data_IF_751627484580
#
_entry.id   IF_751627484580
#
_cell.length_a   1.000
_cell.length_b   1.000
_cell.length_c   1.000
_cell.angle_alpha   90.00
_cell.angle_beta   90.00
_cell.angle_gamma   90.00
#
_symmetry.space_group_name_H-M   'P 1'
#
loop_
_entity.id
_entity.type
_entity.pdbx_description
1 polymer ?
#
# COMPACT_ATOMS: atom_id res chain seq x y z
N UNK A 1 -13.01 -39.69 28.43
CA UNK A 1 -11.78 -39.00 27.68
C UNK A 1 -11.93 -37.53 28.17
N UNK A 2 -11.25 -37.00 28.29
CA UNK A 2 -11.78 -35.82 29.40
C UNK A 2 -12.00 -34.24 28.36
N UNK A 3 -12.93 -33.76 28.30
CA UNK A 3 -13.16 -32.13 28.03
C UNK A 3 -12.04 -31.46 28.84
N UNK A 4 -10.62 -31.16 27.84
CA UNK A 4 -9.93 -29.85 28.12
C UNK A 4 -10.85 -28.86 28.33
N UNK A 5 -11.37 -28.16 28.86
CA UNK A 5 -11.66 -26.36 28.99
C UNK A 5 -10.49 -25.20 29.28
N UNK A 6 -9.99 -24.72 28.24
CA UNK A 6 -8.70 -24.11 28.25
C UNK A 6 -9.44 -22.19 28.28
N UNK A 7 -9.91 -22.26 29.66
CA UNK A 7 -10.21 -20.69 30.05
C UNK A 7 -8.86 -19.92 29.74
N UNK A 8 -8.95 -18.54 28.61
CA UNK A 8 -7.83 -17.51 28.43
C UNK A 8 -8.95 -16.57 29.76
N UNK A 9 -7.82 -16.55 30.25
CA UNK A 9 -7.96 -14.55 31.43
C UNK A 9 -6.72 -14.18 30.73
N UNK A 10 -7.21 -12.38 30.69
CA UNK A 10 -6.44 -11.05 30.19
C UNK A 10 -6.31 -10.74 31.60
N UNK A 11 -5.13 -10.36 31.90
CA UNK A 11 -4.86 -9.54 33.13
C UNK A 11 -3.23 -8.85 32.88
N UNK A 12 -3.99 -6.97 32.66
CA UNK A 12 -3.19 -6.38 31.95
C UNK A 12 -2.67 -6.70 30.47
N UNK A 13 -2.37 -5.43 29.62
CA UNK A 13 -2.05 -5.76 27.75
C UNK A 13 -1.15 -6.27 27.59
N UNK A 14 -0.40 -7.25 28.66
CA UNK A 14 1.09 -7.62 28.85
C UNK A 14 1.24 -9.40 28.82
N UNK A 15 0.58 -10.03 29.42
CA UNK A 15 0.67 -11.28 29.88
C UNK A 15 -0.85 -11.88 29.62
N UNK A 16 -0.75 -12.75 29.25
CA UNK A 16 -1.49 -13.85 28.96
C UNK A 16 -1.16 -15.42 29.58
N UNK A 17 -1.93 -15.98 30.83
CA UNK A 17 -1.70 -17.09 31.46
C UNK A 17 -2.66 -18.20 30.74
N UNK A 18 -2.25 -19.08 30.33
CA UNK A 18 -3.12 -20.61 30.44
C UNK A 18 -2.81 -21.58 31.39
N UNK A 19 -4.27 -21.97 32.42
CA UNK A 19 -3.83 -22.79 33.29
C UNK A 19 -4.64 -23.70 33.20
N UNK A 20 -3.51 -25.18 33.51
CA UNK A 20 -3.22 -26.08 32.84
C UNK A 20 -4.25 -26.74 34.30
N UNK A 21 -5.75 -26.66 34.24
CA UNK A 21 -6.43 -27.78 35.45
C UNK A 21 -6.56 -28.99 35.24
N UNK A 22 -5.75 -29.93 35.41
CA UNK A 22 -5.99 -30.89 35.42
C UNK A 22 -7.10 -31.33 36.70
N UNK A 23 -9.02 -31.81 36.17
CA UNK A 23 -9.56 -31.89 37.11
C UNK A 23 -9.46 -33.70 37.23
N UNK A 24 -9.07 -34.12 38.48
CA UNK A 24 -8.94 -35.64 38.78
C UNK A 24 -10.08 -35.80 40.11
N UNK A 25 -11.07 -36.49 39.36
CA UNK A 25 -12.19 -36.46 40.75
C UNK A 25 -11.76 -38.00 41.36
N UNK A 26 -11.77 -37.58 42.81
CA UNK A 26 -11.34 -38.09 43.58
C UNK A 26 -12.46 -39.39 44.01
N UNK A 27 -11.85 -41.01 44.15
CA UNK A 27 -12.73 -42.05 44.71
C UNK A 27 -12.02 -42.39 45.81
N UNK A 28 -12.34 -42.08 47.14
CA UNK A 28 -12.47 -42.96 48.66
C UNK A 28 -11.16 -43.28 49.00
N UNK A 29 -11.00 -43.29 50.48
CA UNK A 29 -9.59 -42.80 50.68
C UNK A 29 -8.62 -44.13 51.07
N UNK A 30 -7.45 -43.59 51.28
CA UNK A 30 -6.47 -43.99 52.48
C UNK A 30 -4.77 -43.62 52.23
N UNK A 31 -4.14 -43.02 52.81
CA UNK A 31 -2.79 -42.94 52.78
C UNK A 31 -2.01 -41.82 52.57
N UNK A 32 -1.89 -40.77 53.35
CA UNK A 32 -0.55 -40.10 53.42
C UNK A 32 0.37 -40.60 51.96
N UNK A 33 0.43 -39.32 51.31
CA UNK A 33 1.28 -38.84 49.88
C UNK A 33 0.65 -37.66 50.06
N UNK A 34 2.22 -36.84 50.24
CA UNK A 34 2.42 -35.49 49.68
C UNK A 34 2.94 -35.26 48.16
N UNK A 35 1.15 -34.39 47.11
CA UNK A 35 1.62 -34.58 46.08
C UNK A 35 2.16 -33.28 45.49
N UNK A 36 3.83 -32.81 45.62
CA UNK A 36 4.33 -31.84 44.99
C UNK A 36 3.66 -31.36 43.29
N UNK A 37 2.81 -30.48 43.44
CA UNK A 37 2.30 -30.11 42.44
C UNK A 37 3.29 -29.26 41.89
N UNK A 38 4.03 -29.61 40.66
CA UNK A 38 4.90 -28.48 40.05
C UNK A 38 4.31 -27.59 39.30
N UNK A 39 3.91 -26.52 39.11
CA UNK A 39 3.63 -25.80 38.09
C UNK A 39 4.44 -25.05 36.93
N UNK A 40 4.22 -26.13 36.03
CA UNK A 40 5.30 -25.50 35.06
C UNK A 40 4.46 -24.18 34.09
N UNK A 41 4.97 -22.87 34.32
CA UNK A 41 4.26 -21.88 33.60
C UNK A 41 5.53 -21.72 31.97
N UNK A 42 4.84 -21.94 31.24
CA UNK A 42 5.83 -21.63 29.78
C UNK A 42 5.29 -20.43 29.44
N UNK A 43 6.12 -19.61 28.94
CA UNK A 43 6.10 -18.27 28.68
C UNK A 43 6.32 -18.54 27.27
N UNK A 44 5.22 -18.59 26.46
CA UNK A 44 4.85 -18.50 25.27
C UNK A 44 5.05 -17.03 24.51
N UNK A 45 6.05 -16.39 24.41
CA UNK A 45 6.42 -15.15 23.74
C UNK A 45 5.04 -14.70 22.29
N UNK A 46 4.35 -14.33 21.88
CA UNK A 46 3.14 -14.14 21.55
C UNK A 46 3.69 -13.41 20.66
N UNK A 47 4.32 -13.53 19.33
CA UNK A 47 4.52 -12.77 18.09
C UNK A 47 3.52 -11.87 17.95
N UNK A 48 3.63 -10.45 18.19
CA UNK A 48 2.24 -9.65 17.88
C UNK A 48 2.16 -9.67 16.18
N UNK A 49 1.92 -10.44 15.22
CA UNK A 49 1.97 -10.32 14.17
C UNK A 49 0.25 -8.85 14.12
N UNK A 50 0.38 -7.71 14.34
CA UNK A 50 -0.27 -6.73 14.29
C UNK A 50 -0.89 -6.69 13.07
N UNK A 51 -1.89 -6.52 12.69
CA UNK A 51 -2.59 -6.81 11.10
C UNK A 51 -1.91 -5.01 10.65
N UNK A 52 -1.55 -5.24 9.11
CA UNK A 52 -0.67 -4.33 8.90
C UNK A 52 -2.10 -2.85 8.65
N UNK A 53 -1.11 -1.99 8.64
CA UNK A 53 -2.14 -0.45 8.74
C UNK A 53 -2.66 -0.56 7.19
N UNK A 54 -3.68 0.25 7.24
CA UNK A 54 -4.51 0.36 5.73
C UNK A 54 -3.71 1.76 5.40
N UNK A 55 -3.96 1.44 3.70
CA UNK A 55 -3.43 2.60 3.40
C UNK A 55 -4.17 3.69 3.46
N UNK A 56 -3.15 5.17 3.63
CA UNK A 56 -4.23 6.40 3.61
C UNK A 56 -5.05 6.81 2.14
N UNK A 57 -5.91 7.43 2.36
CA UNK A 57 -6.35 8.16 0.83
C UNK A 57 -5.89 8.90 0.38
N UNK A 58 -4.95 9.98 1.01
CA UNK A 58 -3.58 10.89 0.49
C UNK A 58 -2.74 9.81 -0.52
N UNK A 59 -2.12 8.80 0.54
CA UNK A 59 -1.23 8.21 -0.18
C UNK A 59 -1.60 7.56 -1.53
N UNK A 60 -2.84 6.72 -1.48
CA UNK A 60 -3.27 5.99 -2.30
C UNK A 60 -3.49 6.74 -3.51
N UNK A 61 -4.41 8.18 -2.80
CA UNK A 61 -4.88 8.95 -4.33
C UNK A 61 -3.54 9.05 -5.06
N UNK A 62 -2.49 9.82 -4.27
CA UNK A 62 -1.33 10.57 -5.27
C UNK A 62 -0.60 9.21 -6.19
N UNK A 63 -0.60 8.41 -5.42
CA UNK A 63 0.26 7.11 -5.94
C UNK A 63 -0.53 6.84 -6.91
N UNK A 64 -1.86 6.48 -6.93
CA UNK A 64 -2.51 6.24 -8.54
C UNK A 64 -2.11 7.61 -9.41
N UNK A 65 -2.39 8.71 -8.99
CA UNK A 65 -2.25 9.81 -10.14
C UNK A 65 -0.87 10.28 -10.44
N UNK A 66 0.37 9.89 -9.73
CA UNK A 66 1.53 10.25 -10.00
C UNK A 66 2.22 8.91 -10.28
N UNK A 67 1.81 7.92 -10.30
CA UNK A 67 2.31 6.53 -10.11
C UNK A 67 3.48 6.21 -9.67
N UNK A 68 3.35 5.70 -8.36
CA UNK A 68 4.16 5.05 -7.46
C UNK A 68 3.76 3.51 -6.75
N UNK A 69 4.44 3.62 -5.87
CA UNK A 69 3.47 2.47 -4.87
C UNK A 69 3.02 3.09 -3.65
N UNK A 70 2.18 2.70 -3.52
CA UNK A 70 1.38 3.34 -2.15
C UNK A 70 2.10 2.81 -0.85
N UNK A 71 2.47 3.24 -0.03
CA UNK A 71 3.02 2.74 1.25
C UNK A 71 2.28 3.00 2.74
N UNK A 72 2.32 2.24 3.63
CA UNK A 72 1.53 2.34 4.78
C UNK A 72 2.03 2.99 5.93
N UNK A 73 1.41 3.53 6.77
CA UNK A 73 1.93 3.72 8.18
C UNK A 73 2.07 5.47 8.05
N UNK A 74 3.07 5.68 9.07
CA UNK A 74 3.53 7.49 9.37
C UNK A 74 4.89 7.40 8.84
N UNK A 75 4.92 7.73 6.96
CA UNK A 75 5.86 8.01 6.45
C UNK A 75 6.32 9.19 6.40
N UNK A 76 7.12 9.71 7.21
CA UNK A 76 7.71 10.66 7.01
C UNK A 76 8.61 11.67 5.81
N UNK A 77 9.38 10.23 5.12
CA UNK A 77 10.01 10.46 3.66
C UNK A 77 9.92 9.03 3.23
N UNK A 78 10.24 9.19 1.88
CA UNK A 78 10.55 8.10 1.16
C UNK A 78 11.22 8.46 -0.44
N UNK A 79 12.14 7.62 -1.06
CA UNK A 79 12.16 7.18 -2.32
C UNK A 79 11.70 6.30 -2.89
N UNK A 80 11.44 6.16 -4.42
CA UNK A 80 11.20 4.70 -5.31
C UNK A 80 11.76 4.97 -6.52
N UNK A 81 12.79 4.54 -6.84
CA UNK A 81 13.75 4.55 -7.46
C UNK A 81 13.40 2.88 -8.51
N UNK A 82 13.00 3.23 -9.94
CA UNK A 82 12.98 2.36 -11.18
C UNK A 82 14.26 2.41 -11.57
N UNK A 83 14.98 0.75 -12.13
CA UNK A 83 15.76 0.69 -12.68
C UNK A 83 15.70 0.02 -13.38
N UNK A 84 16.22 0.15 -14.80
CA UNK A 84 16.40 -1.05 -15.89
C UNK A 84 16.95 -2.25 -15.79
N UNK A 85 16.73 -3.34 -17.02
CA UNK A 85 17.84 -4.02 -16.67
C UNK A 85 19.45 -4.24 -16.68
N UNK A 86 19.66 -2.88 -16.93
CA UNK A 86 21.22 -2.39 -16.89
C UNK A 86 21.83 -1.95 -15.62
N UNK A 87 20.59 -1.31 -14.84
CA UNK A 87 20.72 -1.14 -13.42
C UNK A 87 20.23 0.51 -13.69
N UNK A 88 20.71 1.00 -14.91
CA UNK A 88 20.09 2.80 -15.10
C UNK A 88 18.88 2.94 -14.52
N UNK A 89 18.44 4.18 -13.87
CA UNK A 89 17.67 4.67 -13.47
C UNK A 89 17.15 5.12 -14.71
N UNK A 90 15.43 4.44 -14.64
CA UNK A 90 14.32 4.66 -15.65
C UNK A 90 13.51 6.15 -14.75
N UNK A 91 13.20 5.60 -13.61
CA UNK A 91 12.08 6.38 -12.94
C UNK A 91 12.61 7.02 -11.35
N UNK A 92 12.17 7.67 -10.65
CA UNK A 92 12.84 7.93 -9.35
C UNK A 92 11.44 9.16 -8.75
N UNK A 93 11.04 8.60 -7.95
CA UNK A 93 10.13 8.79 -6.94
C UNK A 93 10.70 9.55 -5.53
N UNK A 94 10.47 10.88 -5.60
CA UNK A 94 11.16 11.26 -4.05
C UNK A 94 9.41 12.38 -3.02
N UNK A 95 9.05 11.36 -1.86
CA UNK A 95 7.85 12.50 -1.04
C UNK A 95 8.59 12.68 0.29
N UNK A 96 8.09 13.96 0.66
CA UNK A 96 8.06 13.84 2.46
C UNK A 96 6.65 14.30 2.46
N UNK A 97 6.47 13.83 3.95
CA UNK A 97 4.81 13.65 4.02
C UNK A 97 5.13 14.75 5.91
N UNK A 98 3.89 15.26 6.12
CA UNK A 98 4.05 15.61 7.22
C UNK A 98 3.40 14.50 8.39
N UNK A 99 3.09 14.42 9.79
CA UNK A 99 2.66 13.80 10.38
C UNK A 99 1.51 13.29 10.54
N UNK A 100 0.68 14.20 9.88
CA UNK A 100 -0.84 14.23 9.15
C UNK A 100 -1.14 13.54 8.07
N UNK A 101 -0.13 12.70 7.49
CA UNK A 101 0.10 12.54 6.24
C UNK A 101 -0.14 13.03 4.90
N UNK A 102 -0.03 14.64 4.25
CA UNK A 102 0.19 15.62 3.91
C UNK A 102 1.55 15.29 3.28
N UNK A 103 1.59 15.03 1.85
CA UNK A 103 2.40 15.32 1.01
C UNK A 103 3.46 17.11 1.31
N UNK A 104 4.61 17.14 2.00
CA UNK A 104 4.94 18.71 1.74
C UNK A 104 6.23 18.89 0.54
N UNK A 105 6.76 17.98 0.23
CA UNK A 105 6.82 17.74 -1.41
C UNK A 105 6.56 16.63 -1.97
N UNK A 106 7.30 16.73 -3.26
CA UNK A 106 6.78 15.44 -4.12
C UNK A 106 7.29 15.81 -5.36
N UNK A 107 8.39 14.82 -6.06
CA UNK A 107 9.47 15.22 -7.03
C UNK A 107 9.03 13.67 -7.64
N UNK A 108 9.39 13.72 -9.11
CA UNK A 108 9.18 12.70 -10.23
C UNK A 108 9.95 13.37 -11.64
N UNK A 109 10.59 12.15 -11.55
CA UNK A 109 11.95 12.03 -12.27
C UNK A 109 11.23 10.80 -13.11
N UNK A 110 10.74 11.16 -14.69
CA UNK A 110 10.82 9.78 -15.96
C UNK A 110 12.17 10.05 -16.41
N UNK A 111 12.85 9.71 -16.19
CA UNK A 111 13.73 9.56 -17.10
C UNK A 111 13.84 9.13 -18.62
N UNK A 112 13.26 8.07 -18.78
CA UNK A 112 13.16 7.30 -19.88
C UNK A 112 12.37 8.31 -20.76
N UNK A 113 11.16 9.20 -20.78
CA UNK A 113 10.30 10.03 -21.14
C UNK A 113 10.68 11.33 -21.06
N UNK A 114 12.10 11.69 -20.44
CA UNK A 114 12.42 13.04 -20.28
C UNK A 114 11.61 14.10 -19.43
N UNK A 115 10.97 13.69 -18.15
CA UNK A 115 9.86 14.55 -17.61
C UNK A 115 10.16 14.74 -16.37
N UNK A 116 9.92 15.73 -15.68
CA UNK A 116 10.14 15.85 -14.42
C UNK A 116 8.91 16.80 -14.01
N UNK A 117 9.03 16.81 -12.64
CA UNK A 117 7.98 17.58 -11.55
C UNK A 117 8.08 17.59 -10.29
N UNK A 118 8.27 18.71 -9.68
CA UNK A 118 8.16 18.79 -8.69
C UNK A 118 7.45 19.56 -7.71
N UNK A 119 6.57 19.17 -6.64
CA UNK A 119 5.83 19.93 -5.90
C UNK A 119 6.13 20.19 -4.31
N UNK A 120 5.62 21.26 -4.42
CA UNK A 120 5.73 21.51 -3.10
C UNK A 120 4.43 22.32 -2.17
N UNK A 121 4.17 22.09 -1.22
CA UNK A 121 2.51 21.88 -0.26
C UNK A 121 2.83 23.74 -0.48
N UNK A 122 1.62 24.54 -0.45
CA UNK A 122 1.76 25.85 -0.16
C UNK A 122 0.17 25.71 0.06
N UNK A 123 -0.26 25.94 1.65
CA UNK A 123 -1.50 26.42 2.04
C UNK A 123 -2.46 24.95 1.77
N UNK A 124 -3.75 25.76 0.44
CA UNK A 124 -4.07 24.66 -0.15
C UNK A 124 -3.72 24.15 -1.93
N UNK A 125 -2.68 24.86 -2.21
CA UNK A 125 -2.11 24.07 -3.17
C UNK A 125 -0.81 23.37 -3.18
N UNK A 126 -0.66 22.52 -4.24
CA UNK A 126 0.76 22.08 -4.47
C UNK A 126 1.01 23.11 -5.65
N UNK A 127 2.58 23.71 -5.49
CA UNK A 127 2.60 24.55 -6.54
C UNK A 127 4.34 23.90 -7.21
N UNK A 128 4.31 24.34 -8.19
CA UNK A 128 5.94 23.92 -8.87
C UNK A 128 7.17 24.68 -7.88
N UNK A 129 8.23 23.69 -7.68
CA UNK A 129 9.06 24.37 -7.00
C UNK A 129 9.88 24.65 -7.29
N UNK A 130 9.95 25.02 -8.38
CA UNK A 130 11.24 26.17 -8.80
C UNK A 130 10.11 27.60 -9.16
N UNK A 131 9.02 27.31 -10.26
CA UNK A 131 8.28 28.61 -10.76
C UNK A 131 7.17 29.09 -9.76
N UNK A 132 7.33 28.42 -8.71
CA UNK A 132 5.49 28.57 -7.76
C UNK A 132 4.21 28.61 -8.28
N UNK A 133 4.24 27.87 -9.83
CA UNK A 133 3.04 28.18 -10.25
C UNK A 133 1.92 26.87 -9.40
N UNK A 134 0.73 27.33 -9.17
CA UNK A 134 -0.24 26.75 -8.78
C UNK A 134 -0.46 25.59 -9.78
N UNK A 135 0.27 24.43 -9.52
CA UNK A 135 -0.34 23.20 -9.90
C UNK A 135 -1.65 22.46 -10.13
N UNK A 136 -1.48 22.00 -8.83
CA UNK A 136 -2.84 21.02 -7.99
C UNK A 136 -3.44 21.93 -7.23
N UNK A 137 -4.79 21.98 -7.05
CA UNK A 137 -5.40 22.70 -5.53
C UNK A 137 -5.94 21.40 -4.80
N UNK A 138 -5.69 21.55 -3.37
CA UNK A 138 -6.38 20.24 -3.00
C UNK A 138 -7.72 21.15 -1.83
N UNK A 139 -8.21 19.93 -1.00
CA UNK A 139 -9.29 19.85 -0.41
C UNK A 139 -9.11 19.37 0.88
N UNK A 140 -9.91 19.90 1.86
CA UNK A 140 -9.74 18.73 3.27
C UNK A 140 -8.67 18.92 3.57
N UNK A 141 -8.28 17.62 4.01
CA UNK A 141 -6.85 16.95 4.32
C UNK A 141 -5.65 17.20 3.61
N UNK A 142 -5.51 17.53 2.76
CA UNK A 142 -4.79 17.83 1.39
C UNK A 142 -5.21 16.47 0.56
N UNK A 143 -6.24 16.68 0.39
CA UNK A 143 -6.53 15.38 -0.90
C UNK A 143 -6.51 16.51 -1.87
N UNK A 144 -6.42 15.86 -3.07
CA UNK A 144 -6.92 16.19 -4.67
C UNK A 144 -8.17 16.81 -4.98
N UNK A 145 -7.88 17.72 -5.22
CA UNK A 145 -9.59 18.65 -5.51
C UNK A 145 -9.35 18.60 -7.32
N UNK A 146 -8.55 19.45 -7.78
CA UNK A 146 -8.80 19.98 -8.69
C UNK A 146 -7.18 20.12 -9.85
N UNK A 147 -7.01 20.17 -10.84
CA UNK A 147 -5.65 19.99 -12.05
C UNK A 147 -5.92 21.10 -12.86
N UNK A 148 -6.05 22.70 -12.61
CA UNK A 148 -6.38 23.45 -13.25
C UNK A 148 -6.20 23.82 -14.51
N UNK A 149 -4.53 23.95 -15.22
CA UNK A 149 -4.18 23.43 -15.97
C UNK A 149 -4.87 22.71 -17.31
N UNK A 150 -4.94 21.55 -16.86
CA UNK A 150 -6.30 20.33 -17.29
C UNK A 150 -7.37 20.40 -17.46
N UNK A 151 -8.04 21.74 -16.64
CA UNK A 151 -9.54 21.43 -16.61
C UNK A 151 -9.86 20.20 -15.58
N UNK A 152 -9.08 18.97 -14.81
CA UNK A 152 -9.49 18.36 -14.07
C UNK A 152 -9.97 18.24 -13.11
N UNK A 153 -11.08 17.93 -12.15
CA UNK A 153 -11.64 17.91 -11.22
C UNK A 153 -11.59 16.66 -10.59
N UNK A 154 -11.26 16.08 -9.33
CA UNK A 154 -11.18 14.76 -8.83
C UNK A 154 -12.25 14.95 -7.69
N UNK A 155 -13.36 13.45 -7.93
CA UNK A 155 -14.18 13.49 -6.64
C UNK A 155 -13.84 12.55 -5.68
N UNK A 156 -13.84 12.69 -4.87
CA UNK A 156 -13.89 11.76 -3.41
C UNK A 156 -15.30 10.70 -2.78
N UNK A 157 -14.84 10.19 -2.40
CA UNK A 157 -15.39 9.29 -1.70
C UNK A 157 -15.88 9.94 0.02
N UNK A 158 -16.54 9.24 0.73
CA UNK A 158 -16.59 9.61 2.35
C UNK A 158 -15.92 9.09 3.51
N UNK A 159 -15.01 8.07 2.71
CA UNK A 159 -13.99 7.93 3.42
C UNK A 159 -12.17 8.22 3.00
N UNK A 160 -12.46 9.66 1.78
CA UNK A 160 -11.58 10.61 1.86
C UNK A 160 -10.47 10.05 0.08
N UNK A 161 -10.91 8.75 -0.74
CA UNK A 161 -10.16 8.32 -1.70
C UNK A 161 -10.83 8.88 -3.16
N UNK A 162 -10.07 9.45 -3.58
CA UNK A 162 -9.97 9.75 -4.73
C UNK A 162 -11.10 8.74 -6.09
N UNK A 163 -12.11 9.15 -6.06
CA UNK A 163 -13.12 7.59 -7.10
C UNK A 163 -13.46 8.13 -8.58
N UNK A 164 -12.95 9.12 -8.62
CA UNK A 164 -13.25 9.71 -9.54
C UNK A 164 -12.22 11.18 -10.12
N UNK A 165 -11.99 10.85 -11.72
CA UNK A 165 -11.43 12.43 -12.20
C UNK A 165 -12.09 12.61 -13.44
N UNK A 166 -12.85 13.78 -13.52
CA UNK A 166 -13.55 13.96 -14.79
C UNK A 166 -12.64 15.53 -15.59
N UNK A 167 -12.40 15.00 -16.74
CA UNK A 167 -12.04 16.42 -17.76
C UNK A 167 -12.39 16.75 -18.35
N UNK A 168 -12.55 18.08 -19.36
CA UNK A 168 -13.44 18.25 -20.56
C UNK A 168 -13.58 16.65 -21.51
N UNK A 169 -12.60 16.25 -22.50
CA UNK A 169 -13.21 14.69 -22.87
C UNK A 169 -12.48 13.41 -22.23
N UNK A 170 -12.18 13.36 -20.99
CA UNK A 170 -11.92 12.15 -20.55
C UNK A 170 -12.44 12.16 -18.66
N UNK A 171 -12.75 11.05 -18.72
CA UNK A 171 -13.17 10.32 -17.13
C UNK A 171 -12.33 9.58 -16.77
N UNK A 172 -12.08 9.33 -15.42
CA UNK A 172 -11.10 8.02 -15.04
C UNK A 172 -12.26 7.77 -13.75
N UNK A 173 -12.33 6.13 -13.58
CA UNK A 173 -12.52 5.79 -12.50
C UNK A 173 -11.95 4.88 -11.53
N UNK A 174 -11.37 5.38 -10.50
CA UNK A 174 -10.57 4.31 -9.74
C UNK A 174 -11.75 3.59 -8.85
N UNK A 175 -10.36 2.19 -8.45
CA UNK A 175 -11.13 1.61 -7.44
C UNK A 175 -9.87 0.86 -6.70
N UNK A 176 -10.70 0.53 -5.03
CA UNK A 176 -9.80 0.43 -3.58
C UNK A 176 -10.11 -1.15 -3.51
N UNK A 177 -9.38 -1.68 -2.75
CA UNK A 177 -9.45 -2.88 -2.04
C UNK A 177 -10.21 -2.07 -0.42
N UNK A 178 -11.14 -3.19 0.09
CA UNK A 178 -11.46 -2.55 1.74
C UNK A 178 -9.94 -1.66 2.60
N UNK A 179 -8.89 -2.28 2.34
CA UNK A 179 -7.72 -1.76 3.14
C UNK A 179 -7.25 -0.33 2.29
N UNK A 180 -7.68 -0.13 1.33
CA UNK A 180 -7.07 1.56 0.18
C UNK A 180 -6.13 0.95 -0.47
N UNK A 181 -6.29 -0.46 -0.58
CA UNK A 181 -4.92 -0.60 -1.99
C UNK A 181 -5.94 -0.15 -3.16
N UNK A 182 -4.68 0.31 -4.13
CA UNK A 182 -5.25 0.43 -5.72
C UNK A 182 -5.64 -0.78 -6.53
N UNK A 183 -6.69 -1.13 -6.67
CA UNK A 183 -7.20 -1.98 -7.46
C UNK A 183 -7.33 -2.06 -8.81
N UNK A 184 -6.67 -0.72 -9.25
CA UNK A 184 -6.65 -0.03 -10.88
C UNK A 184 -7.68 0.93 -10.92
N UNK A 185 -7.65 1.28 -12.54
CA UNK A 185 -8.82 2.56 -13.38
C UNK A 185 -9.26 2.09 -14.14
N UNK A 186 -9.74 2.91 -14.74
CA UNK A 186 -10.62 2.83 -16.21
C UNK A 186 -10.76 4.08 -16.35
N UNK A 187 -10.34 4.41 -17.73
CA UNK A 187 -10.13 6.00 -18.07
C UNK A 187 -10.73 5.82 -19.80
N UNK A 188 -12.00 6.38 -19.93
CA UNK A 188 -12.47 6.94 -21.01
C UNK A 188 -12.23 7.97 -21.80
N UNK A 189 -11.82 8.03 -23.19
CA UNK A 189 -11.33 9.28 -23.25
C UNK A 189 -11.45 9.25 -24.93
N UNK A 190 -13.33 9.79 -25.34
CA UNK A 190 -13.53 10.16 -26.71
C UNK A 190 -13.80 8.39 -27.16
N UNK A 191 -14.07 7.53 -27.82
CA UNK A 191 -14.19 6.44 -27.96
C UNK A 191 -13.40 5.35 -27.71
N UNK A 192 -11.70 5.48 -26.63
CA UNK A 192 -11.05 4.99 -25.87
C UNK A 192 -11.25 4.76 -24.96
N UNK A 193 -11.14 3.25 -24.68
CA UNK A 193 -11.40 2.59 -23.31
C UNK A 193 -9.86 2.21 -22.74
N UNK A 194 -9.27 2.25 -22.14
CA UNK A 194 -8.49 2.38 -21.40
C UNK A 194 -8.97 1.48 -19.17
N UNK A 195 -8.22 0.39 -19.20
CA UNK A 195 -8.73 -0.43 -18.33
C UNK A 195 -7.52 -1.06 -17.68
N UNK A 196 -7.14 -0.60 -16.19
CA UNK A 196 -6.37 -1.09 -15.63
C UNK A 196 -7.04 -2.16 -14.79
N UNK A 197 -6.39 -3.60 -13.93
CA UNK A 197 -6.93 -4.25 -12.85
C UNK A 197 -5.96 -5.03 -12.47
N UNK A 198 -5.85 -4.52 -11.59
CA UNK A 198 -4.35 -5.35 -10.30
C UNK A 198 -5.19 -6.32 -9.42
N UNK A 199 -4.71 -7.45 -9.26
CA UNK A 199 -4.71 -8.41 -8.04
C UNK A 199 -3.60 -9.17 -7.49
N UNK A 200 -3.71 -7.98 -6.49
CA UNK A 200 -2.80 -8.30 -5.02
C UNK A 200 -2.41 -9.52 -4.47
N UNK A 201 -1.57 -9.78 -3.78
CA UNK A 201 -1.54 -10.83 -3.11
C UNK A 201 -2.42 -11.01 -2.12
N UNK A 202 -2.79 -12.55 -2.15
CA UNK A 202 -3.83 -12.97 -0.73
C UNK A 202 -3.51 -12.87 0.74
N UNK A 203 -1.88 -12.42 0.91
CA UNK A 203 -1.06 -12.61 1.99
C UNK A 203 -1.20 -10.56 2.05
N UNK A 204 -1.95 -9.93 2.91
CA UNK A 204 -2.81 -8.60 3.34
C UNK A 204 -1.52 -7.77 3.73
N UNK A 205 -0.02 -8.30 4.18
CA UNK A 205 1.40 -8.10 4.35
C UNK A 205 2.47 -8.10 2.99
N UNK A 206 1.55 -8.64 1.61
CA UNK A 206 2.39 -8.46 0.18
C UNK A 206 1.68 -7.60 -0.52
N UNK A 207 0.48 -6.99 -0.30
CA UNK A 207 -0.36 -6.13 -1.24
C UNK A 207 0.93 -5.84 -2.49
N UNK A 208 1.91 -5.39 -2.56
CA UNK A 208 2.78 -5.46 -3.52
C UNK A 208 3.37 -6.15 -4.51
N UNK A 209 3.04 -7.50 -4.00
CA UNK A 209 3.25 -9.00 -4.58
C UNK A 209 1.98 -9.20 -5.54
N UNK A 210 1.78 -8.23 -6.78
CA UNK A 210 0.51 -8.15 -7.54
C UNK A 210 0.81 -8.42 -9.08
N UNK A 211 -0.29 -9.01 -9.59
CA UNK A 211 -0.32 -9.02 -11.27
C UNK A 211 -1.14 -8.06 -11.62
N UNK A 212 -1.19 -7.02 -12.73
CA UNK A 212 -1.90 -6.47 -13.09
C UNK A 212 -2.06 -7.09 -15.12
N UNK A 213 -3.48 -6.84 -15.09
CA UNK A 213 -3.53 -6.28 -16.29
C UNK A 213 -4.08 -5.15 -17.40
N UNK A 214 -3.53 -4.56 -18.28
CA UNK A 214 -3.85 -3.51 -19.05
C UNK A 214 -4.27 -3.58 -20.26
N UNK A 215 -6.07 -3.32 -21.06
CA UNK A 215 -6.43 -3.19 -21.91
C UNK A 215 -6.97 -2.06 -22.46
N UNK A 216 -6.92 -2.09 -23.54
CA UNK A 216 -6.77 -0.86 -24.41
C UNK A 216 -8.40 -1.56 -25.41
N UNK A 217 -9.67 -0.80 -25.17
CA UNK A 217 -10.55 -1.12 -26.36
C UNK A 217 -10.71 -3.00 -25.90
N UNK A 218 -10.80 -3.40 -24.82
CA UNK A 218 -11.16 -4.70 -24.07
C UNK A 218 -9.81 -5.87 -25.14
N UNK A 219 -8.78 -5.00 -25.47
CA UNK A 219 -7.42 -5.70 -26.00
C UNK A 219 -6.47 -5.65 -25.28
N UNK A 220 -5.79 -6.37 -25.69
CA UNK A 220 -4.83 -6.57 -24.44
C UNK A 220 -3.51 -5.81 -24.97
N UNK A 221 -3.21 -4.76 -23.68
CA UNK A 221 -2.26 -4.23 -23.98
C UNK A 221 -0.54 -3.98 -23.44
N UNK A 222 -1.09 -4.72 -22.40
CA UNK A 222 0.02 -5.49 -21.57
C UNK A 222 0.11 -5.64 -20.08
N UNK A 223 0.68 -6.42 -19.33
CA UNK A 223 0.56 -7.42 -18.29
C UNK A 223 1.68 -6.78 -17.63
N UNK A 224 1.51 -6.93 -15.99
CA UNK A 224 2.95 -6.42 -15.01
C UNK A 224 2.75 -7.17 -14.25
N UNK A 225 3.50 -8.21 -13.69
CA UNK A 225 4.45 -8.85 -12.38
C UNK A 225 5.15 -8.30 -11.24
N UNK A 226 4.50 -8.15 -9.98
CA UNK A 226 5.84 -7.58 -9.01
C UNK A 226 5.58 -8.25 -8.15
N UNK A 227 7.06 -8.76 -7.40
CA UNK A 227 7.51 -8.98 -6.44
C UNK A 227 8.34 -8.49 -5.30
N UNK A 228 7.88 -8.34 -4.54
CA UNK A 228 8.80 -7.75 -3.53
C UNK A 228 9.34 -8.33 -2.04
N UNK A 229 10.33 -7.71 -1.50
CA UNK A 229 11.08 -7.76 -0.31
C UNK A 229 10.09 -6.40 0.80
N UNK A 230 10.07 -6.85 2.01
CA UNK A 230 9.26 -6.05 2.79
C UNK A 230 9.67 -5.91 4.32
N UNK A 231 9.52 -4.29 4.91
CA UNK A 231 9.94 -4.20 5.82
C UNK A 231 8.65 -4.72 7.15
N UNK A 232 9.05 -3.81 8.16
CA UNK A 232 8.47 -3.92 9.76
C UNK A 232 6.96 -3.32 9.34
N UNK A 233 6.82 -2.42 8.33
CA UNK A 233 5.23 -1.68 8.23
C UNK A 233 4.77 -2.41 7.31
N UNK A 234 5.15 -3.68 6.38
CA UNK A 234 4.80 -4.50 5.60
C UNK A 234 4.82 -3.71 4.05
N UNK A 235 5.63 -2.66 3.92
CA UNK A 235 5.97 -2.21 2.86
C UNK A 235 7.03 -2.48 2.02
N UNK A 236 7.39 -2.76 0.75
CA UNK A 236 8.33 -2.76 0.08
C UNK A 236 9.95 -2.30 0.35
N UNK A 237 10.65 -3.05 0.30
CA UNK A 237 11.91 -2.45 0.06
C UNK A 237 12.92 -2.53 -1.01
N UNK A 238 12.27 -4.19 -1.50
CA UNK A 238 13.00 -4.08 -3.27
C UNK A 238 12.52 -5.08 -3.83
N UNK A 239 11.91 -4.64 -4.89
CA UNK A 239 10.93 -5.29 -5.66
C UNK A 239 11.49 -5.55 -7.01
N UNK A 240 11.12 -7.04 -7.88
CA UNK A 240 11.13 -7.07 -9.53
C UNK A 240 9.92 -6.66 -9.63
N UNK A 241 10.34 -6.05 -10.65
CA UNK A 241 8.72 -5.59 -11.54
C UNK A 241 9.36 -5.96 -13.07
N UNK A 242 7.91 -7.01 -13.84
CA UNK A 242 8.25 -7.52 -15.55
C UNK A 242 7.27 -6.87 -15.69
N UNK A 243 7.30 -6.48 -16.82
CA UNK A 243 6.04 -5.60 -17.48
C UNK A 243 6.47 -6.80 -19.24
N UNK A 244 5.02 -6.90 -19.38
CA UNK A 244 4.61 -7.54 -20.69
C UNK A 244 4.33 -6.73 -21.89
N UNK A 245 4.71 -6.05 -22.51
CA UNK A 245 4.34 -5.06 -23.65
C UNK A 245 3.66 -6.37 -24.86
N UNK A 246 2.11 -6.31 -24.79
CA UNK A 246 1.45 -7.24 -25.75
C UNK A 246 1.03 -6.57 -27.16
N UNK A 247 0.89 -4.83 -27.15
CA UNK A 247 0.91 -4.16 -28.17
C UNK A 247 1.33 -4.87 -29.33
N UNK A 248 2.79 -4.99 -29.37
CA UNK A 248 3.42 -5.66 -30.46
C UNK A 248 3.54 -6.68 -30.04
N UNK A 249 4.37 -7.04 -31.94
CA UNK A 249 4.49 -9.14 -32.27
C UNK A 249 6.21 -9.45 -32.62
N UNK A 250 6.57 -10.01 -32.06
CA UNK A 250 6.09 -10.65 -30.87
C UNK A 250 6.29 -9.61 -29.51
N UNK A 251 5.12 -10.07 -28.27
CA UNK A 251 5.32 -9.78 -27.17
C UNK A 251 6.83 -9.13 -26.92
N UNK A 252 6.83 -8.39 -25.98
CA UNK A 252 8.31 -7.82 -25.46
C UNK A 252 8.33 -8.06 -23.74
N UNK A 253 9.10 -8.69 -23.13
CA UNK A 253 9.48 -8.69 -21.75
C UNK A 253 10.25 -7.75 -21.58
N UNK A 254 9.79 -6.57 -20.38
CA UNK A 254 11.02 -5.77 -19.62
C UNK A 254 11.07 -6.18 -18.35
N UNK A 255 12.46 -6.06 -17.96
CA UNK A 255 12.77 -6.57 -16.43
C UNK A 255 13.23 -5.00 -15.92
N UNK A 256 12.56 -4.58 -14.45
CA UNK A 256 12.94 -3.48 -13.48
C UNK A 256 13.30 -4.22 -12.00
N UNK A 257 13.74 -3.13 -11.54
CA UNK A 257 14.05 -3.43 -10.27
C UNK A 257 13.53 -2.16 -9.42
N UNK A 258 12.46 -2.24 -8.42
CA UNK A 258 12.24 -0.95 -7.87
C UNK A 258 13.16 -1.37 -6.45
N UNK A 259 13.86 -0.19 -5.91
CA UNK A 259 14.17 0.33 -4.62
C UNK A 259 13.71 1.28 -4.04
N UNK A 260 13.31 0.77 -2.41
CA UNK A 260 12.60 2.02 -1.84
C UNK A 260 13.68 2.34 -0.97
N UNK A 261 13.48 3.54 -0.59
CA UNK A 261 14.24 3.64 0.99
C UNK A 261 12.74 4.41 1.57
N UNK A 262 12.39 4.31 3.28
CA UNK A 262 11.15 4.46 4.06
C UNK A 262 11.97 5.18 5.18
N UNK A 263 11.21 6.12 5.50
CA UNK A 263 11.71 6.57 6.82
C UNK A 263 10.20 6.56 7.24
N UNK A 264 10.26 6.51 8.66
CA UNK A 264 8.53 6.71 9.57
C UNK A 264 8.96 8.13 10.97
N UNK A 265 8.32 9.01 11.03
CA UNK A 265 7.91 8.93 12.40
C UNK A 265 8.12 8.40 13.71
#
# INVERSE_FOLDING_TARGET
MNLALLRRYTVNDRLCYYDWISSFTYGEPVKKQTFLFALGVALVGCDNSTAPLSFTPEMASFSNEFDFDPLRGPVKDFSQTLLNEKGEVAKRVNGTLSEEGCFDSLELHDLENNTAVALVLDANYYRDAETLEKKVRLQGKCQLAELPSAGVVWDTNDNGFVVAATGKEMKVQYRYDAEGYPLGKTTISKDQTLSVSAKPSTDPRKKLDYTAVSLLNNHPLGNVKQTCDYDRHANPTDCTLVIVDESVKPAVEHNYTIKNTIDYY
#
